data_IF_720707607203
#
_entry.id   IF_720707607203
#
_cell.length_a   1.000
_cell.length_b   1.000
_cell.length_c   1.000
_cell.angle_alpha   90.00
_cell.angle_beta   90.00
_cell.angle_gamma   90.00
#
_symmetry.space_group_name_H-M   'P 1'
#
loop_
_entity.id
_entity.type
_entity.pdbx_description
1 polymer ?
#
# COMPACT_ATOMS: atom_id res chain seq x y z
N UNK A 1 40.80 -47.97 -49.62
CA UNK A 1 40.30 -47.24 -48.43
C UNK A 1 40.54 -46.41 -48.31
N UNK A 2 39.00 -45.64 -47.98
CA UNK A 2 38.22 -44.84 -47.25
C UNK A 2 38.45 -43.27 -48.11
N UNK A 3 37.40 -43.11 -49.18
CA UNK A 3 37.41 -41.69 -49.03
C UNK A 3 36.76 -41.05 -48.48
N UNK A 4 37.26 -39.92 -47.83
CA UNK A 4 37.13 -39.23 -46.55
C UNK A 4 35.87 -38.42 -47.45
N UNK A 5 34.38 -38.25 -47.32
CA UNK A 5 33.26 -37.43 -48.12
C UNK A 5 33.24 -36.13 -46.99
N UNK A 6 33.97 -34.97 -47.24
CA UNK A 6 34.00 -34.04 -46.77
C UNK A 6 32.88 -33.45 -46.93
N UNK A 7 32.13 -33.22 -45.99
CA UNK A 7 30.49 -32.94 -45.59
C UNK A 7 31.01 -31.83 -45.24
N UNK A 8 30.95 -30.68 -46.25
CA UNK A 8 30.97 -29.41 -46.02
C UNK A 8 29.39 -29.18 -45.51
N UNK A 9 29.26 -28.79 -44.21
CA UNK A 9 27.55 -28.41 -43.82
C UNK A 9 27.42 -27.08 -43.85
N UNK A 10 26.77 -26.87 -45.30
CA UNK A 10 26.55 -25.47 -45.65
C UNK A 10 26.33 -24.74 -44.71
N UNK A 11 26.96 -23.40 -44.71
CA UNK A 11 27.02 -22.15 -43.43
C UNK A 11 25.48 -22.14 -43.39
N UNK A 12 24.45 -21.74 -42.77
CA UNK A 12 23.22 -22.14 -42.56
C UNK A 12 23.35 -20.13 -42.70
N UNK A 13 23.10 -19.78 -43.75
CA UNK A 13 23.00 -18.04 -43.80
C UNK A 13 22.12 -17.54 -42.60
N UNK A 14 23.10 -16.98 -41.90
CA UNK A 14 22.77 -15.33 -41.21
C UNK A 14 21.59 -14.72 -42.33
N UNK A 15 20.07 -14.02 -41.51
CA UNK A 15 19.57 -13.31 -42.00
C UNK A 15 19.29 -11.86 -41.12
N UNK A 16 19.64 -10.80 -41.62
CA UNK A 16 19.54 -9.73 -41.15
C UNK A 16 17.68 -9.30 -41.06
N UNK A 17 17.54 -8.87 -39.96
CA UNK A 17 16.39 -8.15 -39.31
C UNK A 17 16.20 -7.25 -38.58
N UNK A 18 15.14 -6.63 -38.46
CA UNK A 18 15.41 -5.26 -37.31
C UNK A 18 14.01 -5.88 -36.45
N UNK A 19 14.51 -5.47 -35.12
CA UNK A 19 13.62 -5.34 -34.14
C UNK A 19 12.63 -4.80 -34.47
N UNK A 20 11.43 -5.28 -34.21
CA UNK A 20 10.05 -4.03 -34.21
C UNK A 20 9.74 -3.59 -33.11
N UNK A 21 10.54 -3.82 -31.97
CA UNK A 21 10.24 -3.04 -30.39
C UNK A 21 11.60 -2.14 -30.46
N UNK A 22 12.71 -2.57 -30.83
CA UNK A 22 13.90 -1.61 -30.79
C UNK A 22 14.27 -0.86 -31.76
N UNK A 23 13.60 -0.74 -33.15
CA UNK A 23 14.82 -1.09 -34.56
C UNK A 23 16.17 -1.54 -34.44
N UNK A 24 16.53 -2.39 -33.35
CA UNK A 24 18.07 -2.61 -33.55
C UNK A 24 18.47 -3.33 -34.86
N UNK A 25 19.16 -3.73 -35.37
CA UNK A 25 19.55 -4.28 -36.44
C UNK A 25 20.03 -5.77 -36.07
N UNK A 26 19.49 -7.23 -36.23
CA UNK A 26 20.02 -8.24 -35.39
C UNK A 26 20.73 -8.97 -36.90
N UNK A 27 21.58 -9.99 -36.35
CA UNK A 27 21.67 -10.91 -37.25
C UNK A 27 21.25 -12.29 -36.59
N UNK A 28 20.12 -13.08 -37.52
CA UNK A 28 19.82 -14.17 -36.23
C UNK A 28 19.81 -15.27 -37.61
N UNK A 29 20.25 -16.34 -37.09
CA UNK A 29 20.87 -17.74 -37.73
C UNK A 29 19.18 -17.70 -38.93
N UNK A 30 18.89 -18.52 -40.19
CA UNK A 30 17.82 -18.69 -40.85
C UNK A 30 16.78 -19.92 -39.79
N UNK A 31 17.21 -20.36 -39.04
CA UNK A 31 16.15 -21.65 -38.76
C UNK A 31 15.56 -20.78 -36.89
N UNK A 32 15.71 -19.94 -36.79
CA UNK A 32 15.08 -18.90 -35.77
C UNK A 32 13.72 -18.69 -35.71
N UNK A 33 12.63 -18.71 -35.88
CA UNK A 33 11.22 -18.56 -36.34
C UNK A 33 11.08 -17.35 -34.73
N UNK A 34 12.07 -17.66 -34.13
CA UNK A 34 11.30 -17.06 -32.43
C UNK A 34 12.34 -16.81 -32.06
N UNK A 35 12.75 -14.79 -31.78
CA UNK A 35 13.84 -14.54 -31.25
C UNK A 35 13.11 -13.87 -29.85
N UNK A 36 13.96 -13.40 -28.87
CA UNK A 36 13.49 -12.25 -28.19
C UNK A 36 14.63 -11.66 -27.84
N UNK A 37 14.61 -10.29 -28.45
CA UNK A 37 15.62 -9.05 -28.51
C UNK A 37 15.97 -9.01 -26.70
N UNK A 38 17.31 -9.08 -26.95
CA UNK A 38 18.00 -9.52 -25.37
C UNK A 38 18.17 -7.73 -25.12
N UNK A 39 18.12 -7.00 -26.10
CA UNK A 39 17.87 -5.49 -25.17
C UNK A 39 16.91 -5.19 -24.63
N UNK A 40 15.59 -4.72 -25.60
CA UNK A 40 13.97 -4.19 -25.00
C UNK A 40 12.75 -5.71 -24.81
N UNK A 41 13.25 -6.77 -24.76
CA UNK A 41 12.74 -7.88 -24.42
C UNK A 41 11.75 -8.34 -25.42
N UNK A 42 11.32 -7.78 -26.64
CA UNK A 42 10.73 -8.14 -27.44
C UNK A 42 10.51 -9.50 -28.37
N UNK A 43 9.41 -9.94 -28.92
CA UNK A 43 9.55 -11.41 -29.31
C UNK A 43 8.50 -11.35 -30.08
N UNK A 44 9.46 -12.10 -31.66
CA UNK A 44 8.84 -11.95 -32.94
C UNK A 44 7.37 -11.77 -32.91
N UNK A 45 7.03 -10.55 -34.08
CA UNK A 45 5.62 -10.48 -34.15
C UNK A 45 5.10 -9.16 -33.38
N UNK A 46 4.42 -7.91 -33.13
CA UNK A 46 3.49 -7.73 -32.57
C UNK A 46 2.59 -8.54 -32.65
N UNK A 47 2.29 -8.52 -31.57
CA UNK A 47 0.14 -8.90 -31.13
C UNK A 47 -0.36 -7.64 -31.09
N UNK A 48 -1.21 -7.79 -31.93
CA UNK A 48 -2.66 -6.80 -32.30
C UNK A 48 -2.61 -6.06 -30.96
N UNK A 49 -2.41 -4.45 -30.89
CA UNK A 49 -2.37 -3.62 -29.64
C UNK A 49 -4.00 -3.18 -29.54
N UNK A 50 -4.09 -4.06 -28.64
CA UNK A 50 -5.83 -3.91 -27.93
C UNK A 50 -6.07 -2.95 -27.20
N UNK A 51 -6.98 -2.26 -27.89
CA UNK A 51 -7.66 -0.72 -27.41
C UNK A 51 -8.30 -0.85 -26.65
N UNK A 52 -8.11 -0.76 -25.10
CA UNK A 52 -9.03 -0.62 -24.03
C UNK A 52 -10.35 -0.11 -23.72
N UNK A 53 -11.38 -0.02 -24.71
CA UNK A 53 -12.56 0.72 -24.73
C UNK A 53 -13.19 1.25 -23.37
N UNK A 54 -12.55 0.15 -21.97
CA UNK A 54 -12.80 0.79 -20.47
C UNK A 54 -11.99 1.64 -20.18
N UNK A 55 -11.17 2.29 -20.48
CA UNK A 55 -10.04 2.81 -19.56
C UNK A 55 -10.68 4.16 -19.30
N UNK A 56 -11.64 5.03 -19.86
CA UNK A 56 -12.14 5.79 -19.24
C UNK A 56 -13.12 5.95 -18.09
N UNK A 57 -14.17 4.90 -18.43
CA UNK A 57 -14.96 4.12 -17.11
C UNK A 57 -14.20 3.71 -15.80
N UNK A 58 -13.23 3.11 -16.05
CA UNK A 58 -12.44 2.63 -14.61
C UNK A 58 -11.46 3.96 -13.95
N UNK A 59 -11.45 5.14 -14.87
CA UNK A 59 -10.90 5.95 -14.44
C UNK A 59 -11.43 7.11 -14.13
N UNK A 60 -12.82 7.07 -14.11
CA UNK A 60 -14.08 7.38 -13.44
C UNK A 60 -14.50 7.59 -12.48
N UNK A 61 -14.98 6.22 -12.33
CA UNK A 61 -14.85 5.04 -11.12
C UNK A 61 -13.81 5.32 -9.98
N UNK A 62 -12.15 5.15 -10.15
CA UNK A 62 -11.60 5.83 -9.45
C UNK A 62 -11.39 7.00 -8.68
N UNK A 63 -11.71 8.18 -9.96
CA UNK A 63 -11.95 9.55 -9.54
C UNK A 63 -13.21 9.43 -8.48
N UNK A 64 -14.41 8.98 -8.83
CA UNK A 64 -15.36 9.12 -7.48
C UNK A 64 -14.97 8.21 -6.54
N UNK A 65 -14.04 7.34 -6.57
CA UNK A 65 -13.72 6.64 -4.96
C UNK A 65 -12.91 7.34 -4.16
N UNK A 66 -11.55 8.51 -4.80
CA UNK A 66 -11.09 9.53 -4.42
C UNK A 66 -11.91 10.25 -3.85
N UNK A 67 -12.78 11.21 -4.33
CA UNK A 67 -13.42 12.14 -3.77
C UNK A 67 -15.10 12.03 -2.85
N UNK A 68 -15.39 10.41 -2.93
CA UNK A 68 -16.02 9.88 -1.76
C UNK A 68 -14.99 9.40 -0.44
N UNK A 69 -14.17 9.14 -0.40
CA UNK A 69 -13.03 8.91 -0.10
C UNK A 69 -12.97 10.35 1.01
N UNK A 70 -12.08 11.67 0.13
CA UNK A 70 -11.83 12.53 0.88
C UNK A 70 -13.26 13.03 1.58
N UNK A 71 -14.15 13.16 0.86
CA UNK A 71 -15.56 13.64 1.59
C UNK A 71 -15.95 12.67 3.29
N UNK A 72 -15.81 11.62 2.97
CA UNK A 72 -15.74 10.70 4.18
C UNK A 72 -14.84 10.92 5.49
N UNK A 73 -13.33 11.76 4.72
CA UNK A 73 -12.52 12.15 5.95
C UNK A 73 -12.49 13.25 6.28
N UNK A 74 -13.37 14.10 5.37
CA UNK A 74 -13.30 15.43 5.79
C UNK A 74 -14.28 15.37 7.15
N UNK A 75 -15.86 14.46 6.41
CA UNK A 75 -16.92 14.36 7.45
C UNK A 75 -16.54 13.86 8.72
N UNK A 76 -15.48 12.56 9.00
CA UNK A 76 -14.55 12.38 10.43
C UNK A 76 -14.16 13.46 11.57
N UNK A 77 -13.35 14.62 10.61
CA UNK A 77 -12.81 15.37 11.03
C UNK A 77 -13.72 16.61 11.83
N UNK A 78 -14.31 17.04 10.70
CA UNK A 78 -15.48 18.04 11.06
C UNK A 78 -16.63 17.82 11.89
N UNK A 79 -17.05 16.07 11.77
CA UNK A 79 -17.77 15.70 13.01
C UNK A 79 -17.29 15.52 13.80
N UNK A 80 -15.86 15.02 14.44
CA UNK A 80 -15.16 14.67 15.09
C UNK A 80 -15.21 15.88 16.19
N UNK A 81 -14.54 16.98 15.65
CA UNK A 81 -14.48 18.61 16.18
C UNK A 81 -15.68 19.00 16.64
N UNK A 82 -16.56 18.78 15.76
CA UNK A 82 -17.96 18.97 16.48
C UNK A 82 -18.77 18.55 17.61
N UNK A 83 -18.39 16.94 17.43
CA UNK A 83 -18.56 16.42 18.63
C UNK A 83 -17.63 16.11 19.72
N UNK A 84 -16.67 16.39 19.88
CA UNK A 84 -15.66 16.41 20.94
C UNK A 84 -15.49 17.92 21.48
N UNK A 85 -14.76 18.79 21.01
CA UNK A 85 -14.41 19.86 21.40
C UNK A 85 -15.54 20.56 22.65
N UNK A 86 -16.44 21.03 22.30
CA UNK A 86 -17.60 21.99 23.00
C UNK A 86 -17.55 20.93 24.58
N UNK A 87 -16.87 19.58 24.56
CA UNK A 87 -16.86 18.90 25.92
C UNK A 87 -15.70 19.30 26.44
N UNK A 88 -14.60 18.87 25.83
CA UNK A 88 -13.34 19.21 25.85
C UNK A 88 -12.83 20.96 26.18
N UNK A 89 -13.40 21.67 25.50
CA UNK A 89 -13.00 23.15 26.64
C UNK A 89 -13.89 23.44 27.68
N UNK A 90 -15.40 22.83 27.87
CA UNK A 90 -16.23 22.77 29.05
C UNK A 90 -15.50 22.33 30.42
N UNK A 91 -13.92 21.46 29.73
CA UNK A 91 -13.65 20.98 31.01
C UNK A 91 -11.96 21.86 31.48
N UNK A 92 -11.65 22.41 30.65
CA UNK A 92 -10.40 23.82 30.51
C UNK A 92 -10.26 24.07 29.34
N UNK A 93 -9.76 25.36 28.84
CA UNK A 93 -10.05 26.06 28.05
C UNK A 93 -8.30 25.55 27.18
N UNK A 94 -7.40 25.83 28.37
CA UNK A 94 -5.82 25.02 27.89
C UNK A 94 -5.48 23.70 27.12
N UNK A 95 -6.62 22.70 27.51
CA UNK A 95 -6.28 21.75 27.25
C UNK A 95 -7.07 21.52 26.07
N UNK A 96 -8.70 22.30 25.65
CA UNK A 96 -9.12 22.51 24.52
C UNK A 96 -8.41 23.25 23.49
N UNK A 97 -7.55 23.76 23.71
CA UNK A 97 -6.73 24.78 22.72
C UNK A 97 -5.53 23.98 22.80
N UNK A 98 -4.80 23.11 23.50
CA UNK A 98 -3.53 21.69 22.53
C UNK A 98 -4.13 21.35 22.28
N UNK A 99 -5.37 20.32 22.33
CA UNK A 99 -5.68 19.14 21.98
C UNK A 99 -6.36 19.89 20.08
N UNK A 100 -6.80 20.62 20.34
CA UNK A 100 -7.27 21.65 19.15
C UNK A 100 -6.16 21.69 18.14
N UNK A 101 -4.93 21.92 18.51
CA UNK A 101 -3.42 21.93 17.55
C UNK A 101 -3.26 20.45 16.98
N UNK A 102 -3.49 19.27 18.12
CA UNK A 102 -2.66 18.61 17.35
C UNK A 102 -3.84 17.76 16.61
N UNK A 103 -5.18 18.08 16.89
CA UNK A 103 -6.43 17.88 15.71
C UNK A 103 -5.76 18.17 13.97
N UNK A 104 -5.51 19.76 14.55
CA UNK A 104 -4.88 20.52 13.35
C UNK A 104 -4.33 19.52 12.64
N UNK A 105 -3.25 19.72 13.18
CA UNK A 105 -1.73 18.63 12.99
C UNK A 105 -1.87 17.16 12.33
N UNK A 106 -2.65 16.74 13.00
CA UNK A 106 -2.99 15.05 12.40
C UNK A 106 -3.92 14.97 11.03
N UNK A 107 -4.77 16.01 11.20
CA UNK A 107 -5.89 15.97 9.86
C UNK A 107 -4.60 16.81 8.68
N UNK A 108 -4.39 18.15 9.04
CA UNK A 108 -3.31 18.40 7.64
C UNK A 108 -2.46 17.54 7.49
N UNK A 109 -1.61 17.02 8.06
CA UNK A 109 -0.68 15.51 7.57
C UNK A 109 -1.98 14.58 6.91
N UNK A 110 -2.22 13.75 7.21
CA UNK A 110 -3.79 13.04 7.02
C UNK A 110 -3.79 13.29 5.60
N UNK A 111 -4.45 14.67 5.77
CA UNK A 111 -5.32 14.76 4.24
C UNK A 111 -4.07 15.22 3.45
N UNK A 112 -3.13 15.92 3.54
CA UNK A 112 -1.85 16.11 2.66
C UNK A 112 -0.82 14.78 2.27
N UNK A 113 -0.67 13.67 3.16
CA UNK A 113 -0.39 12.35 2.60
C UNK A 113 -1.11 11.58 2.11
N UNK A 114 -2.41 12.22 2.15
CA UNK A 114 -3.66 11.24 0.76
C UNK A 114 -4.04 11.93 -0.45
N UNK A 115 -3.52 13.20 -0.39
CA UNK A 115 -3.13 14.02 -1.77
C UNK A 115 -1.75 13.56 -2.72
N UNK A 116 -1.12 14.01 -1.48
CA UNK A 116 0.31 13.04 -2.27
C UNK A 116 0.33 11.98 -3.00
N UNK A 117 -0.06 10.83 -2.11
CA UNK A 117 -0.62 9.31 -2.82
C UNK A 117 -1.18 9.37 -4.11
N UNK A 118 -2.49 10.10 -3.99
CA UNK A 118 -3.66 10.10 -4.90
C UNK A 118 -3.49 10.68 -6.37
N UNK A 119 -2.17 11.53 -5.92
CA UNK A 119 -2.24 13.12 -7.37
C UNK A 119 -0.60 12.60 -7.44
N UNK A 120 0.41 12.12 -6.97
CA UNK A 120 1.93 12.44 -7.36
C UNK A 120 1.66 11.14 -8.22
N UNK A 121 2.84 11.32 -9.33
CA UNK A 121 3.04 10.21 -10.26
C UNK A 121 3.58 9.25 -9.61
N UNK A 122 2.87 8.09 -9.66
CA UNK A 122 3.53 6.60 -9.02
C UNK A 122 5.03 6.23 -9.66
N UNK A 123 5.52 7.18 -10.18
CA UNK A 123 6.69 6.49 -10.92
C UNK A 123 6.50 5.54 -12.38
N UNK A 124 7.27 6.70 -13.21
CA UNK A 124 7.50 6.35 -14.42
C UNK A 124 9.00 5.54 -14.81
N UNK A 125 9.01 4.26 -15.39
CA UNK A 125 10.42 3.35 -16.11
C UNK A 125 10.92 4.85 -16.63
N UNK A 126 12.27 4.88 -16.83
CA UNK A 126 13.35 5.76 -17.28
C UNK A 126 13.27 5.43 -18.60
N UNK A 127 13.06 6.57 -19.50
CA UNK A 127 12.76 6.91 -20.70
C UNK A 127 13.98 6.73 -21.37
N UNK A 128 14.34 5.73 -21.54
CA UNK A 128 15.64 5.35 -22.49
C UNK A 128 15.47 6.05 -23.60
N UNK A 129 16.15 6.55 -24.22
CA UNK A 129 16.06 7.05 -25.82
C UNK A 129 16.17 6.12 -26.62
N UNK A 130 16.06 5.95 -27.84
CA UNK A 130 16.90 5.15 -28.84
C UNK A 130 18.24 5.38 -29.59
N UNK A 131 18.84 4.65 -29.40
CA UNK A 131 20.26 4.80 -29.72
C UNK A 131 21.18 5.27 -28.79
N UNK A 132 20.55 5.40 -27.75
CA UNK A 132 21.27 5.93 -26.34
C UNK A 132 21.69 4.58 -25.56
N UNK A 133 23.34 4.19 -25.82
CA UNK A 133 23.42 3.63 -24.98
C UNK A 133 24.05 3.84 -23.83
N UNK A 134 23.79 3.61 -22.69
CA UNK A 134 24.63 3.47 -21.57
C UNK A 134 25.38 2.40 -21.46
N UNK A 135 26.86 2.70 -21.19
CA UNK A 135 28.05 1.31 -21.21
C UNK A 135 26.86 0.35 -19.97
N UNK A 136 26.42 -0.41 -20.90
CA UNK A 136 25.91 -1.56 -19.45
C UNK A 136 26.48 -2.56 -19.61
N UNK A 137 26.90 -3.01 -18.42
CA UNK A 137 28.20 -4.05 -17.95
C UNK A 137 26.99 -5.46 -18.26
N UNK A 138 27.78 -6.44 -18.61
CA UNK A 138 27.11 -7.79 -18.46
C UNK A 138 26.44 -8.07 -17.74
N UNK A 139 25.08 -8.30 -18.25
CA UNK A 139 24.14 -8.79 -17.03
C UNK A 139 23.03 -7.77 -16.79
N UNK A 140 23.58 -6.66 -16.82
CA UNK A 140 22.84 -5.08 -16.77
C UNK A 140 21.40 -5.23 -17.45
N UNK A 141 20.83 -5.95 -18.49
CA UNK A 141 19.60 -5.91 -19.14
C UNK A 141 19.32 -7.04 -19.12
N UNK A 142 19.46 -7.92 -18.52
CA UNK A 142 18.78 -9.12 -17.76
C UNK A 142 17.36 -8.76 -17.15
N UNK A 143 16.61 -9.47 -17.96
CA UNK A 143 14.97 -9.06 -17.20
C UNK A 143 14.28 -8.01 -17.73
N UNK A 144 14.90 -7.35 -18.43
CA UNK A 144 14.45 -6.35 -19.23
C UNK A 144 13.10 -7.09 -20.24
N UNK A 145 12.13 -6.60 -20.55
CA UNK A 145 10.90 -7.52 -20.86
C UNK A 145 10.33 -6.07 -21.86
N UNK A 146 9.66 -6.57 -22.50
CA UNK A 146 8.54 -5.44 -23.50
C UNK A 146 7.21 -5.16 -23.12
N UNK A 147 6.77 -3.65 -23.34
CA UNK A 147 5.08 -4.03 -23.00
C UNK A 147 4.77 -3.60 -24.38
N UNK A 148 3.96 -4.35 -24.51
CA UNK A 148 2.88 -3.99 -25.78
C UNK A 148 1.88 -3.06 -25.69
N UNK A 149 1.30 -2.85 -24.64
CA UNK A 149 0.32 -1.93 -24.17
C UNK A 149 0.93 -0.23 -24.74
N UNK A 150 2.60 -0.35 -24.37
CA UNK A 150 3.14 1.21 -24.00
C UNK A 150 4.25 1.36 -25.35
N UNK A 151 3.92 -0.25 -26.25
CA UNK A 151 5.17 -0.13 -26.98
C UNK A 151 6.86 0.35 -27.07
N UNK A 152 7.20 0.29 -25.40
CA UNK A 152 8.85 0.41 -24.86
C UNK A 152 8.74 -1.07 -24.05
N UNK A 153 10.30 -0.69 -24.21
CA UNK A 153 10.80 -1.66 -23.04
C UNK A 153 10.62 -1.54 -21.76
N UNK A 154 10.00 -2.24 -20.62
CA UNK A 154 9.75 -2.37 -19.57
C UNK A 154 11.42 -2.62 -18.42
N UNK A 155 11.53 -1.76 -17.63
CA UNK A 155 12.90 -2.30 -16.65
C UNK A 155 12.41 -3.39 -15.90
N UNK A 156 13.12 -4.15 -15.26
CA UNK A 156 13.32 -4.95 -14.54
C UNK A 156 12.11 -4.26 -13.08
N UNK A 157 10.91 -5.19 -12.62
CA UNK A 157 10.26 -4.65 -11.84
C UNK A 157 9.10 -3.59 -12.14
N UNK A 158 9.13 -3.09 -13.42
CA UNK A 158 8.05 -2.52 -13.70
C UNK A 158 6.99 -2.72 -14.44
N UNK A 159 5.67 -2.80 -14.51
CA UNK A 159 4.83 -3.18 -14.87
C UNK A 159 3.48 -2.10 -15.60
N UNK A 160 2.47 -2.92 -16.43
CA UNK A 160 2.14 -1.93 -16.74
C UNK A 160 0.58 -2.45 -16.33
N UNK A 161 -0.40 -0.95 -15.73
CA UNK A 161 -1.23 -0.74 -15.15
C UNK A 161 -2.19 -0.52 -16.10
N UNK A 162 -3.47 -1.25 -16.90
CA UNK A 162 -4.54 -0.64 -17.59
C UNK A 162 -5.44 0.35 -17.08
N UNK A 163 -5.47 0.29 -15.70
CA UNK A 163 -6.53 1.14 -15.06
C UNK A 163 -5.42 2.53 -15.33
N UNK A 164 -4.25 2.94 -15.33
CA UNK A 164 -3.60 3.68 -15.31
C UNK A 164 -3.25 4.46 -16.80
N UNK A 165 -2.78 3.41 -17.91
CA UNK A 165 -2.70 3.20 -18.95
C UNK A 165 -1.54 3.60 -19.30
N UNK A 166 -0.37 2.78 -18.31
CA UNK A 166 1.10 3.07 -18.17
C UNK A 166 2.11 2.41 -17.71
N UNK A 167 3.01 1.92 -18.12
CA UNK A 167 4.04 1.51 -16.71
C UNK A 167 4.66 2.21 -15.74
N UNK A 168 4.10 0.91 -14.66
CA UNK A 168 4.33 1.77 -13.10
C UNK A 168 5.84 1.04 -12.86
N UNK A 169 7.24 2.13 -12.70
CA UNK A 169 7.89 1.43 -11.94
C UNK A 169 7.83 1.14 -11.00
N UNK A 170 8.58 0.12 -10.27
CA UNK A 170 8.61 -0.74 -8.50
C UNK A 170 6.70 -0.53 -8.51
N UNK A 171 6.05 -1.10 -10.02
CA UNK A 171 4.80 -0.93 -9.15
C UNK A 171 4.36 -2.34 -7.86
N UNK A 172 3.56 -1.55 -6.81
CA UNK A 172 2.87 -2.29 -5.99
C UNK A 172 1.76 -3.14 -6.50
N UNK A 173 0.56 -2.00 -6.30
CA UNK A 173 -0.63 -2.32 -6.71
C UNK A 173 -0.94 -1.15 -7.59
N UNK A 174 -1.98 -1.32 -7.91
CA UNK A 174 -3.37 -0.47 -8.43
C UNK A 174 -4.32 -0.46 -7.36
N UNK A 175 -4.70 0.95 -6.61
CA UNK A 175 -5.33 1.23 -5.57
C UNK A 175 -6.55 2.43 -6.19
N UNK A 176 -7.90 1.83 -6.16
CA UNK A 176 -9.04 2.30 -6.81
C UNK A 176 -8.84 3.88 -5.60
N UNK A 177 -8.57 3.51 -3.62
CA UNK A 177 -8.85 4.48 -3.18
C UNK A 177 -8.61 5.72 -3.45
N UNK A 178 -7.48 5.49 -3.94
CA UNK A 178 -6.68 7.25 -4.02
C UNK A 178 -6.24 7.23 -5.81
N UNK A 179 -7.03 6.45 -6.01
CA UNK A 179 -7.51 6.44 -7.75
C UNK A 179 -6.26 6.51 -8.37
N UNK A 180 -5.06 5.63 -8.50
CA UNK A 180 -3.58 5.53 -8.94
C UNK A 180 -3.06 4.55 -8.55
N UNK A 181 -2.00 3.92 -9.19
CA UNK A 181 -1.05 3.06 -8.88
C UNK A 181 0.09 3.74 -7.44
N UNK A 182 0.10 2.89 -6.40
CA UNK A 182 1.20 2.65 -6.04
C UNK A 182 2.36 2.01 -6.38
N UNK A 183 3.77 3.27 -6.66
CA UNK A 183 4.87 3.09 -7.38
C UNK A 183 6.13 3.15 -6.94
N UNK A 184 7.68 3.22 -7.03
CA UNK A 184 8.49 3.89 -6.85
C UNK A 184 8.40 5.39 -5.93
N UNK A 185 7.76 6.57 -6.74
CA UNK A 185 7.40 7.74 -6.65
C UNK A 185 6.60 7.78 -5.99
N UNK A 186 5.35 7.41 -5.26
CA UNK A 186 5.08 7.49 -4.33
C UNK A 186 4.08 6.46 -3.28
N UNK A 187 4.98 5.22 -3.29
CA UNK A 187 4.92 4.49 -2.55
C UNK A 187 5.27 4.67 -0.78
N UNK A 188 6.00 5.93 -0.50
CA UNK A 188 6.38 6.75 0.54
C UNK A 188 5.60 7.27 1.12
N UNK A 189 4.70 7.98 0.60
CA UNK A 189 3.34 9.43 0.53
C UNK A 189 2.50 7.91 0.40
N UNK A 190 2.36 7.02 0.18
CA UNK A 190 1.23 5.67 0.84
C UNK A 190 1.56 5.42 2.09
N UNK A 191 2.45 4.93 2.30
CA UNK A 191 2.54 4.17 3.78
C UNK A 191 2.80 5.60 4.88
N UNK A 192 3.03 6.64 4.36
CA UNK A 192 2.76 7.85 5.51
C UNK A 192 1.71 8.28 5.63
N UNK A 193 0.44 7.74 4.86
CA UNK A 193 -0.69 8.31 4.34
C UNK A 193 -1.30 7.28 5.99
N UNK A 194 -1.19 6.03 4.95
CA UNK A 194 -1.24 5.00 6.37
C UNK A 194 -0.81 5.14 7.89
N UNK A 195 0.23 5.65 8.08
CA UNK A 195 0.72 5.54 9.33
C UNK A 195 -0.11 6.76 10.05
N UNK A 196 -0.13 7.65 8.89
CA UNK A 196 -0.97 9.14 9.55
C UNK A 196 -2.67 9.18 10.10
N UNK A 197 -2.88 7.89 9.21
CA UNK A 197 -4.44 7.76 9.63
C UNK A 197 -4.45 6.72 10.41
N UNK A 198 -3.80 5.57 10.55
CA UNK A 198 -3.60 5.20 11.72
C UNK A 198 -3.61 5.65 13.32
N UNK A 199 -2.16 6.61 13.22
CA UNK A 199 -2.17 7.69 14.38
C UNK A 199 -3.45 8.86 14.92
N UNK A 200 -3.89 9.04 13.76
CA UNK A 200 -5.43 10.07 14.09
C UNK A 200 -6.73 9.00 14.14
N UNK A 201 -6.76 7.94 13.75
CA UNK A 201 -7.87 6.78 14.21
C UNK A 201 -7.89 6.60 15.28
N UNK A 202 -6.84 6.57 16.22
CA UNK A 202 -6.13 5.90 17.40
C UNK A 202 -6.53 7.30 18.55
N UNK A 203 -6.39 8.28 18.07
CA UNK A 203 -6.44 9.81 18.36
C UNK A 203 -7.91 9.95 18.66
N UNK A 204 -8.65 10.21 17.55
CA UNK A 204 -9.41 10.05 17.62
C UNK A 204 -10.69 9.12 18.23
N UNK A 205 -10.26 7.94 18.17
CA UNK A 205 -11.22 6.84 19.16
C UNK A 205 -10.77 7.18 20.86
N UNK A 206 -9.74 7.62 20.99
CA UNK A 206 -9.49 7.95 22.65
C UNK A 206 -10.33 9.22 23.13
N UNK A 207 -10.22 10.49 22.22
CA UNK A 207 -10.61 11.61 22.52
C UNK A 207 -12.19 11.27 22.54
N UNK A 208 -12.72 10.55 21.44
CA UNK A 208 -14.36 10.15 21.59
C UNK A 208 -14.24 9.30 23.29
N UNK A 209 -13.73 8.22 23.42
CA UNK A 209 -14.32 7.22 24.09
C UNK A 209 -13.71 8.55 25.26
N UNK A 210 -13.01 9.75 25.87
CA UNK A 210 -12.81 10.30 26.90
C UNK A 210 -14.15 10.99 26.93
N UNK A 211 -14.65 11.64 25.81
CA UNK A 211 -15.74 12.27 25.74
C UNK A 211 -17.00 12.24 26.08
N UNK A 212 -16.97 10.65 25.93
CA UNK A 212 -18.46 10.08 25.80
C UNK A 212 -18.27 9.61 27.71
N UNK A 213 -17.52 9.28 28.16
CA UNK A 213 -17.05 8.95 29.54
C UNK A 213 -17.38 10.24 30.12
N UNK A 214 -16.91 11.32 29.87
CA UNK A 214 -17.44 12.51 30.49
C UNK A 214 -19.02 12.93 30.28
N UNK A 215 -19.69 12.61 29.52
CA UNK A 215 -21.09 12.66 29.15
C UNK A 215 -22.15 11.64 29.81
N UNK A 216 -21.63 10.11 30.10
CA UNK A 216 -22.35 8.90 30.39
C UNK A 216 -22.78 9.18 31.32
N UNK A 217 -24.65 9.19 31.49
CA UNK A 217 -25.43 9.51 32.54
C UNK A 217 -24.54 8.04 33.55
N UNK A 218 -25.01 8.30 34.98
CA UNK A 218 -24.39 7.68 35.91
C UNK A 218 -25.65 6.41 35.67
N UNK A 219 -25.22 5.31 35.25
CA UNK A 219 -25.82 3.70 35.87
C UNK A 219 -26.67 3.82 37.03
N UNK A 220 -27.67 4.10 36.65
CA UNK A 220 -28.73 3.66 38.35
C UNK A 220 -28.64 2.78 38.44
N UNK A 221 -27.40 2.55 40.01
CA UNK A 221 -27.24 1.99 40.51
C UNK A 221 -28.52 1.24 41.56
N UNK A 222 -29.52 0.74 41.08
CA UNK A 222 -30.52 0.35 42.21
C UNK A 222 -30.60 -1.67 41.77
N UNK A 223 -30.03 -1.99 42.18
CA UNK A 223 -29.68 -3.99 41.65
C UNK A 223 -28.90 -4.31 42.50
N UNK A 224 -27.63 -4.04 43.05
CA UNK A 224 -26.71 -4.34 43.89
C UNK A 224 -26.74 -4.64 44.98
N UNK A 225 -27.87 -3.90 46.22
CA UNK A 225 -27.98 -4.31 47.24
C UNK A 225 -29.31 -5.10 47.80
N UNK A 226 -29.79 -6.15 46.62
CA UNK A 226 -30.45 -7.05 47.46
C UNK A 226 -30.14 -8.94 46.47
N UNK A 227 -29.07 -8.89 47.17
CA UNK A 227 -29.27 -10.43 47.11
C UNK A 227 -27.80 -10.92 47.70
N UNK A 228 -27.40 -11.51 48.82
CA UNK A 228 -26.51 -12.06 49.29
C UNK A 228 -26.04 -13.54 48.61
N UNK A 229 -23.97 -13.40 48.55
CA UNK A 229 -23.82 -14.52 47.96
C UNK A 229 -22.94 -14.22 46.36
N UNK A 230 -21.76 -14.15 46.68
CA UNK A 230 -20.84 -13.91 45.55
C UNK A 230 -20.86 -14.94 44.85
N UNK A 231 -20.80 -16.12 44.72
CA UNK A 231 -19.85 -17.47 44.59
C UNK A 231 -20.69 -18.43 43.67
N UNK A 232 -22.46 -17.66 42.38
CA UNK A 232 -22.85 -18.35 41.99
C UNK A 232 -23.72 -18.34 41.11
N UNK A 233 -22.86 -17.29 40.28
CA UNK A 233 -23.94 -16.79 39.18
C UNK A 233 -23.08 -17.06 37.60
N UNK A 234 -23.20 -17.51 36.66
CA UNK A 234 -22.44 -17.74 35.75
C UNK A 234 -22.60 -16.38 35.55
N UNK A 235 -21.24 -15.80 34.46
CA UNK A 235 -20.26 -14.39 33.98
C UNK A 235 -21.63 -13.93 32.98
N UNK A 236 -22.30 -15.00 31.89
CA UNK A 236 -23.25 -14.34 31.11
C UNK A 236 -24.21 -13.47 31.46
N UNK A 237 -24.77 -13.94 32.92
CA UNK A 237 -25.97 -13.31 33.38
C UNK A 237 -25.19 -11.57 34.00
N UNK A 238 -24.14 -11.75 34.77
CA UNK A 238 -23.47 -10.10 34.90
C UNK A 238 -23.39 -9.71 33.68
N UNK A 239 -22.95 -10.38 32.56
CA UNK A 239 -22.18 -9.62 31.79
C UNK A 239 -23.95 -8.64 30.60
N UNK A 240 -25.14 -9.91 30.90
CA UNK A 240 -26.40 -9.54 30.41
C UNK A 240 -26.49 -7.94 31.06
N UNK A 241 -27.12 -8.01 32.57
CA UNK A 241 -27.23 -6.89 33.51
C UNK A 241 -26.42 -5.77 33.19
N UNK A 242 -25.27 -5.80 33.20
CA UNK A 242 -24.06 -4.43 32.77
C UNK A 242 -24.40 -4.57 31.36
N UNK A 243 -24.58 -5.02 30.00
CA UNK A 243 -25.22 -4.68 29.13
C UNK A 243 -26.46 -4.09 28.99
N UNK A 244 -27.67 -4.45 29.71
CA UNK A 244 -28.79 -4.18 29.83
C UNK A 244 -29.15 -2.54 30.57
N UNK A 245 -28.17 -2.48 31.72
CA UNK A 245 -27.88 -1.06 32.40
C UNK A 245 -27.56 -0.10 31.16
N UNK A 246 -25.84 -0.55 30.63
CA UNK A 246 -25.66 0.32 29.09
C UNK A 246 -26.74 1.05 28.58
N UNK A 247 -27.23 -0.08 27.91
CA UNK A 247 -28.39 0.30 26.95
C UNK A 247 -29.60 0.86 27.40
N UNK A 248 -29.85 0.89 28.92
CA UNK A 248 -30.90 1.80 29.53
C UNK A 248 -30.51 3.28 29.32
N UNK A 249 -29.18 3.37 30.23
CA UNK A 249 -28.31 4.28 30.33
C UNK A 249 -28.55 5.57 29.02
N UNK A 250 -28.21 4.58 27.75
CA UNK A 250 -27.96 4.62 26.02
C UNK A 250 -29.07 5.81 25.70
N UNK A 251 -30.51 5.01 26.64
CA UNK A 251 -31.62 6.24 26.09
C UNK A 251 -31.87 7.69 26.24
N UNK A 252 -30.83 7.96 27.39
CA UNK A 252 -30.96 9.18 28.18
C UNK A 252 -29.43 10.08 27.56
N UNK A 253 -28.98 9.72 26.57
CA UNK A 253 -27.49 10.25 25.69
C UNK A 253 -28.44 11.00 25.26
N UNK A 254 -27.47 12.50 24.99
CA UNK A 254 -27.82 13.51 23.92
C UNK A 254 -28.13 13.04 22.45
N UNK A 255 -28.28 13.74 21.87
CA UNK A 255 -28.07 13.40 19.89
C UNK A 255 -26.52 13.44 19.92
N UNK A 256 -25.97 14.00 20.47
CA UNK A 256 -24.30 14.45 20.20
C UNK A 256 -23.62 13.14 21.85
N UNK A 257 -24.10 12.64 22.70
CA UNK A 257 -23.26 11.79 23.15
C UNK A 257 -23.70 10.60 22.31
N UNK A 258 -24.72 10.33 21.50
CA UNK A 258 -24.85 9.15 20.34
C UNK A 258 -24.06 9.17 19.33
N UNK A 259 -23.80 10.45 18.73
CA UNK A 259 -23.36 10.94 17.90
C UNK A 259 -21.38 10.56 18.06
N UNK A 260 -21.37 10.77 19.12
CA UNK A 260 -19.32 10.31 19.83
C UNK A 260 -19.58 8.53 19.96
N UNK A 261 -20.60 8.22 20.63
CA UNK A 261 -20.63 6.35 20.39
C UNK A 261 -20.45 5.86 19.30
N UNK A 262 -21.62 6.36 18.24
CA UNK A 262 -21.13 6.54 17.16
C UNK A 262 -19.67 6.33 16.28
N UNK A 263 -19.25 7.89 16.77
CA UNK A 263 -18.11 8.16 15.91
C UNK A 263 -17.21 7.26 16.59
N UNK A 264 -17.11 6.95 17.80
CA UNK A 264 -16.07 5.56 18.66
C UNK A 264 -16.01 4.50 17.75
N UNK A 265 -17.55 4.07 17.80
CA UNK A 265 -17.61 2.41 16.77
C UNK A 265 -17.06 2.43 15.79
N UNK A 266 -17.43 3.69 14.78
CA UNK A 266 -16.83 3.70 13.42
C UNK A 266 -15.33 4.20 13.71
N UNK A 267 -14.43 4.89 14.25
CA UNK A 267 -12.96 4.96 14.03
C UNK A 267 -12.39 4.22 14.34
N UNK A 268 -13.05 3.23 15.74
CA UNK A 268 -12.43 1.73 16.05
C UNK A 268 -11.85 0.52 14.57
N UNK A 269 -13.53 1.10 13.71
CA UNK A 269 -13.61 -0.12 12.95
C UNK A 269 -12.39 0.48 11.88
N UNK A 270 -12.90 1.39 11.75
CA UNK A 270 -11.59 2.35 10.74
C UNK A 270 -10.22 1.65 10.83
N UNK A 271 -9.89 1.75 12.26
CA UNK A 271 -8.51 1.79 12.67
C UNK A 271 -7.83 0.38 12.73
N UNK A 272 -8.77 -1.06 12.42
CA UNK A 272 -8.89 -2.02 12.76
C UNK A 272 -8.15 -2.31 11.27
N UNK A 273 -9.21 -1.85 10.24
CA UNK A 273 -8.65 -2.01 8.76
C UNK A 273 -7.53 -1.32 8.69
N UNK A 274 -7.32 -0.22 8.41
CA UNK A 274 -6.37 0.64 8.64
C UNK A 274 -4.83 0.05 9.24
N UNK A 275 -4.83 -0.30 10.39
CA UNK A 275 -4.10 -1.20 10.85
C UNK A 275 -3.74 -2.45 10.14
N UNK A 276 -4.60 -2.99 9.49
CA UNK A 276 -4.09 -4.26 9.07
C UNK A 276 -3.77 -4.41 7.44
N UNK A 277 -3.83 -3.25 6.61
CA UNK A 277 -3.46 -2.95 5.64
C UNK A 277 -1.99 -2.18 5.50
N UNK A 278 -1.35 -1.50 6.82
CA UNK A 278 -0.49 -0.72 7.52
C UNK A 278 0.25 -2.38 7.76
N UNK A 279 0.02 -3.08 8.53
CA UNK A 279 0.93 -4.02 8.68
C UNK A 279 1.25 -4.96 7.65
N UNK A 280 0.55 -5.26 6.42
CA UNK A 280 0.77 -5.46 5.24
C UNK A 280 1.74 -5.36 4.21
N UNK A 281 1.64 -3.43 4.05
CA UNK A 281 2.57 -2.95 3.21
C UNK A 281 4.04 -3.17 4.09
N UNK A 282 3.76 -2.90 5.08
CA UNK A 282 5.17 -2.99 6.16
C UNK A 282 5.78 -4.46 6.07
N UNK A 283 5.14 -5.62 6.13
CA UNK A 283 5.76 -6.73 6.35
C UNK A 283 6.44 -7.12 4.57
N UNK A 284 5.79 -6.53 3.50
CA UNK A 284 6.24 -6.84 2.11
C UNK A 284 7.45 -6.08 1.84
N UNK A 285 7.48 -4.60 2.70
CA UNK A 285 8.99 -3.98 2.37
C UNK A 285 9.82 -4.20 2.88
N UNK A 286 9.75 -5.05 4.28
CA UNK A 286 10.55 -6.10 5.69
C UNK A 286 11.16 -7.17 4.66
N UNK A 287 10.19 -7.96 3.56
CA UNK A 287 10.88 -8.81 2.38
C UNK A 287 11.61 -8.30 1.59
N UNK A 288 11.82 -6.71 1.32
CA UNK A 288 12.38 -6.21 0.20
C UNK A 288 11.22 -6.28 -1.46
N UNK A 289 10.32 -7.04 -1.25
CA UNK A 289 9.37 -7.10 -1.93
C UNK A 289 8.34 -6.12 -2.20
N UNK A 290 7.58 -5.96 -3.58
CA UNK A 290 6.48 -5.48 -3.79
C UNK A 290 5.16 -6.44 -3.43
N UNK A 291 4.12 -5.93 -3.63
CA UNK A 291 2.83 -6.85 -3.37
C UNK A 291 2.95 -7.58 -4.59
N UNK A 292 2.98 -6.59 -5.74
CA UNK A 292 3.17 -8.32 -7.28
C UNK A 292 4.15 -8.96 -7.01
N UNK A 293 5.48 -8.26 -6.97
CA UNK A 293 6.25 -8.94 -6.89
C UNK A 293 6.76 -10.80 -6.04
N UNK A 294 5.51 -10.40 -4.57
CA UNK A 294 5.10 -11.41 -3.78
C UNK A 294 4.44 -12.27 -4.16
N UNK A 295 2.92 -11.77 -5.47
CA UNK A 295 2.42 -12.68 -6.09
C UNK A 295 3.07 -13.69 -7.19
N UNK A 296 4.13 -12.81 -7.79
CA UNK A 296 4.90 -13.11 -8.92
C UNK A 296 5.82 -14.77 -8.47
N UNK A 297 6.62 -14.23 -7.03
CA UNK A 297 7.18 -15.32 -6.42
C UNK A 297 6.64 -16.45 -5.95
N UNK A 298 5.16 -16.49 -5.77
CA UNK A 298 4.30 -17.76 -5.29
C UNK A 298 5.01 -18.85 -6.44
N UNK A 299 5.29 -18.24 -7.84
CA UNK A 299 5.71 -19.31 -8.87
C UNK A 299 7.08 -19.77 -9.17
N UNK A 300 7.80 -18.59 -8.28
CA UNK A 300 9.00 -19.30 -8.43
C UNK A 300 9.87 -19.15 -6.79
N UNK A 301 11.18 -19.57 -6.56
CA UNK A 301 11.45 -19.47 -5.01
C UNK A 301 12.46 -18.56 -4.90
N UNK A 302 12.50 -17.72 -5.48
CA UNK A 302 12.76 -15.99 -4.82
C UNK A 302 12.49 -16.07 -3.47
N UNK A 303 13.17 -16.42 -2.51
CA UNK A 303 12.78 -15.75 -1.09
C UNK A 303 13.59 -14.19 -1.17
N UNK A 304 13.44 -13.56 -0.59
CA UNK A 304 13.81 -11.96 -0.23
C UNK A 304 13.91 -12.24 1.07
N UNK A 305 15.05 -11.69 1.18
CA UNK A 305 16.39 -11.70 2.38
C UNK A 305 15.21 -10.55 3.33
N UNK A 306 14.63 -11.29 4.51
CA UNK A 306 14.61 -10.32 5.38
C UNK A 306 15.16 -9.69 6.13
N UNK A 307 15.51 -8.04 6.06
CA UNK A 307 15.99 -7.52 6.37
C UNK A 307 15.54 -5.77 7.24
N UNK A 308 15.98 -5.90 8.02
CA UNK A 308 15.23 -4.39 8.33
C UNK A 308 15.99 -3.19 8.17
N UNK A 309 17.27 -3.21 7.70
CA UNK A 309 17.87 -2.56 6.39
C UNK A 309 16.87 -2.29 5.25
N UNK A 310 16.00 -2.94 4.65
CA UNK A 310 15.00 -2.69 3.65
C UNK A 310 13.78 -1.40 3.86
N UNK A 311 13.43 -1.67 5.40
CA UNK A 311 12.94 -0.59 6.28
C UNK A 311 13.33 0.31 5.45
N UNK A 312 14.65 0.96 6.61
CA UNK A 312 15.47 1.93 6.55
C UNK A 312 15.87 2.47 5.10
N UNK A 313 16.29 1.72 4.13
CA UNK A 313 16.31 2.33 2.93
C UNK A 313 14.69 2.73 1.76
N UNK A 314 13.61 1.76 2.48
CA UNK A 314 12.40 2.17 1.97
C UNK A 314 12.12 4.28 2.33
N UNK A 315 12.70 4.26 4.35
CA UNK A 315 12.22 5.32 4.10
C UNK A 315 13.45 7.03 4.10
N UNK A 316 14.17 6.61 3.38
CA UNK A 316 15.72 7.20 3.31
C UNK A 316 16.50 7.79 4.15
N UNK A 317 16.48 6.86 5.19
CA UNK A 317 17.33 6.58 6.19
C UNK A 317 18.79 6.59 5.76
N UNK A 318 19.89 7.40 5.55
CA UNK A 318 21.13 7.20 5.38
C UNK A 318 21.55 5.97 6.12
N UNK A 319 22.81 5.82 6.21
CA UNK A 319 23.17 4.20 7.18
C UNK A 319 23.81 4.46 8.33
N UNK A 320 24.05 5.93 8.62
CA UNK A 320 24.02 6.44 9.42
C UNK A 320 23.65 6.08 11.42
N UNK A 321 21.91 5.47 11.31
CA UNK A 321 21.44 5.61 11.99
C UNK A 321 21.37 3.96 12.46
N UNK A 322 21.66 3.04 11.59
CA UNK A 322 21.94 1.55 12.24
C UNK A 322 23.01 1.16 12.63
N UNK A 323 24.11 2.39 13.24
CA UNK A 323 25.31 1.98 14.23
C UNK A 323 24.92 2.32 15.23
N UNK A 324 23.49 2.04 15.43
CA UNK A 324 23.13 2.59 17.25
C UNK A 324 21.96 1.30 17.68
N UNK A 325 21.68 0.37 16.45
CA UNK A 325 20.79 -1.25 16.51
C UNK A 325 21.87 -1.75 17.75
N UNK A 326 22.05 -2.31 18.33
CA UNK A 326 22.58 -3.70 18.76
C UNK A 326 22.44 -4.80 18.07
N UNK A 327 23.20 -5.03 16.87
CA UNK A 327 23.43 -6.36 16.15
C UNK A 327 23.06 -7.88 16.91
N UNK A 328 22.45 -8.10 16.82
CA UNK A 328 21.51 -9.33 17.09
C UNK A 328 22.45 -10.25 16.58
N UNK A 329 23.36 -10.84 16.41
CA UNK A 329 23.82 -11.90 15.26
C UNK A 329 23.45 -13.01 15.59
N UNK A 330 22.41 -13.60 14.97
CA UNK A 330 21.84 -15.11 15.05
C UNK A 330 22.76 -15.70 14.81
N UNK A 331 23.47 -16.48 15.64
CA UNK A 331 24.53 -17.57 15.59
C UNK A 331 23.99 -18.58 14.74
N UNK A 332 24.08 -19.15 13.84
CA UNK A 332 23.83 -20.16 12.63
C UNK A 332 24.47 -21.17 13.05
N UNK A 333 24.09 -22.48 14.34
CA UNK A 333 25.06 -23.73 14.41
C UNK A 333 24.87 -24.18 12.83
N UNK A 334 25.93 -24.56 12.37
CA UNK A 334 26.61 -25.48 11.20
C UNK A 334 26.45 -26.45 12.30
N UNK A 335 25.89 -28.00 12.54
CA UNK A 335 25.70 -29.27 12.55
C UNK A 335 26.82 -30.00 11.58
N UNK A 336 27.97 -30.24 11.67
CA UNK A 336 28.59 -31.59 10.80
C UNK A 336 27.85 -32.74 11.28
#
# INVERSE_FOLDING_TARGET
MAEMAEFVTEVAGDHETTCWGCGLSLLLPSYSLVFKCGWCGAVTKPNEQKCDKYYWWRRLRDRCFVCILLVFILFVICGGVWAVYPIIFSISYFYGIFHLIITGILSTTTVSMFILSAFRCAGTPPLIEWGSYPVVGKGHLENYTFCHYCSKPKSPRAHHCRTCGMCVLDMDHHCPFIGNCVGAANHRHFVAFLISAVISTVYASVMSAYAVLHIWPPLMDKSFEHSGGINSYPTWRILKEIVFALVNSAVFLSMRGLILVYLFVSTVSVEIGLSALLWQQLYYIYEGKTFLSHLSSRGSNEVGEKDCKNIFQFFGCPYSVSRCLPIWRSAKKHKK
#
